data_IF_462672943109
#
_entry.id   IF_462672943109
#
_cell.length_a   1.000
_cell.length_b   1.000
_cell.length_c   1.000
_cell.angle_alpha   90.00
_cell.angle_beta   90.00
_cell.angle_gamma   90.00
#
_symmetry.space_group_name_H-M   'P 1'
#
loop_
_entity.id
_entity.type
_entity.pdbx_description
1 polymer ?
#
# COMPACT_ATOMS: atom_id res chain seq x y z
N UNK A 1 -24.67 -57.58 17.97
CA UNK A 1 -23.51 -55.94 17.15
C UNK A 1 -23.47 -55.48 16.24
N UNK A 2 -24.16 -56.14 15.03
CA UNK A 2 -24.39 -55.35 14.06
C UNK A 2 -25.27 -54.06 13.76
N UNK A 3 -26.24 -53.99 15.21
CA UNK A 3 -27.39 -52.80 14.90
C UNK A 3 -26.31 -51.12 15.40
N UNK A 4 -25.72 -51.48 16.15
CA UNK A 4 -24.67 -50.41 16.59
C UNK A 4 -23.88 -49.62 15.58
N UNK A 5 -23.49 -50.17 14.92
CA UNK A 5 -22.48 -50.04 13.40
C UNK A 5 -23.14 -49.05 12.54
N UNK A 6 -24.49 -49.51 12.35
CA UNK A 6 -25.19 -49.08 11.46
C UNK A 6 -25.85 -47.08 12.19
N UNK A 7 -26.33 -47.44 13.38
CA UNK A 7 -26.66 -46.23 14.33
C UNK A 7 -25.24 -45.18 14.45
N UNK A 8 -24.62 -45.43 14.32
CA UNK A 8 -23.30 -44.83 14.38
C UNK A 8 -22.88 -44.39 13.21
N UNK A 9 -23.14 -44.96 11.90
CA UNK A 9 -22.55 -44.46 10.63
C UNK A 9 -23.97 -43.37 10.23
N UNK A 10 -24.92 -43.67 10.56
CA UNK A 10 -26.04 -42.84 10.49
C UNK A 10 -26.06 -41.14 10.91
N UNK A 11 -25.59 -41.31 12.10
CA UNK A 11 -25.29 -40.12 13.44
C UNK A 11 -24.17 -39.09 12.47
N UNK A 12 -22.82 -40.69 12.16
CA UNK A 12 -21.92 -39.65 11.81
C UNK A 12 -22.20 -38.77 10.27
N UNK A 13 -23.08 -39.87 9.49
CA UNK A 13 -23.56 -39.28 8.35
C UNK A 13 -24.78 -38.18 8.34
N UNK A 14 -25.67 -38.48 8.94
CA UNK A 14 -26.64 -36.61 9.34
C UNK A 14 -25.65 -35.50 9.94
N UNK A 15 -24.69 -36.12 10.78
CA UNK A 15 -23.36 -35.02 11.15
C UNK A 15 -22.48 -34.06 9.83
N UNK A 16 -22.18 -34.78 8.95
CA UNK A 16 -21.79 -34.27 7.77
C UNK A 16 -23.01 -33.96 6.68
N UNK A 17 -23.96 -34.30 6.89
CA UNK A 17 -25.17 -33.79 5.56
C UNK A 17 -24.76 -32.54 5.63
N UNK A 18 -24.79 -31.68 4.83
CA UNK A 18 -24.90 -30.15 5.22
C UNK A 18 -23.63 -29.30 5.33
N UNK A 19 -22.72 -30.13 6.02
CA UNK A 19 -20.93 -29.16 5.97
C UNK A 19 -20.31 -29.02 4.63
N UNK A 20 -19.92 -27.76 4.44
CA UNK A 20 -18.97 -27.47 2.81
C UNK A 20 -17.67 -28.43 3.45
N UNK A 21 -17.54 -28.91 2.01
CA UNK A 21 -16.61 -29.79 2.22
C UNK A 21 -15.14 -28.76 2.77
N UNK A 22 -14.09 -29.17 4.53
CA UNK A 22 -13.65 -28.37 4.21
C UNK A 22 -12.26 -27.58 3.60
N UNK A 23 -12.18 -28.59 2.22
CA UNK A 23 -11.32 -28.55 1.38
C UNK A 23 -11.68 -27.03 0.60
N UNK A 24 -13.05 -26.88 0.01
CA UNK A 24 -13.77 -26.09 -0.79
C UNK A 24 -13.74 -24.49 0.26
N UNK A 25 -14.09 -25.40 1.76
CA UNK A 25 -13.90 -23.65 2.14
C UNK A 25 -12.54 -23.26 2.40
N UNK A 26 -11.75 -23.93 3.06
CA UNK A 26 -10.23 -23.62 2.97
C UNK A 26 -10.25 -22.84 1.30
N UNK A 27 -10.26 -22.95 0.47
CA UNK A 27 -10.18 -22.34 -1.43
C UNK A 27 -10.89 -21.10 -0.82
N UNK A 28 -12.18 -21.20 -0.48
CA UNK A 28 -12.85 -19.70 -0.29
C UNK A 28 -12.08 -18.24 0.34
N UNK A 29 -11.38 -19.12 1.14
CA UNK A 29 -11.13 -18.43 2.80
C UNK A 29 -9.46 -18.10 2.06
N UNK A 30 -8.48 -18.73 1.39
CA UNK A 30 -7.40 -18.25 0.82
C UNK A 30 -7.89 -17.02 -0.37
N UNK A 31 -8.94 -17.24 -1.25
CA UNK A 31 -9.44 -16.55 -1.99
C UNK A 31 -9.61 -15.11 -1.50
N UNK A 32 -10.76 -15.08 -0.76
CA UNK A 32 -11.14 -13.87 0.07
C UNK A 32 -9.79 -13.24 0.71
N UNK A 33 -8.58 -13.88 2.06
CA UNK A 33 -7.56 -13.51 2.15
C UNK A 33 -6.66 -12.57 1.11
N UNK A 34 -6.70 -13.24 -0.19
CA UNK A 34 -6.10 -12.81 -1.17
C UNK A 34 -6.46 -11.08 -1.36
N UNK A 35 -7.89 -11.55 -1.55
CA UNK A 35 -8.61 -10.11 -2.13
C UNK A 35 -8.31 -9.01 -1.11
N UNK A 36 -8.08 -9.01 0.40
CA UNK A 36 -8.20 -8.30 1.29
C UNK A 36 -6.88 -8.09 1.10
N UNK A 37 -5.53 -8.86 0.95
CA UNK A 37 -4.67 -8.54 0.54
C UNK A 37 -4.00 -7.41 0.14
N UNK A 38 -4.82 -7.64 -1.52
CA UNK A 38 -4.56 -6.48 -2.48
C UNK A 38 -5.45 -5.78 -2.20
N UNK A 39 -6.63 -5.33 -1.13
CA UNK A 39 -7.41 -4.08 -0.83
C UNK A 39 -6.40 -3.61 0.42
N UNK A 40 -6.04 -3.83 1.00
CA UNK A 40 -4.75 -3.15 1.89
C UNK A 40 -3.47 -2.39 1.33
N UNK A 41 -3.19 -3.42 0.42
CA UNK A 41 -2.25 -2.78 -0.50
C UNK A 41 -2.40 -1.83 -1.34
N UNK A 42 -3.57 -1.84 -1.97
CA UNK A 42 -4.04 -0.38 -2.20
C UNK A 42 -4.98 0.53 -1.53
N UNK A 43 -4.82 0.28 -0.28
CA UNK A 43 -4.84 1.58 0.66
C UNK A 43 -3.57 2.25 0.98
N UNK A 44 -2.81 1.17 1.70
CA UNK A 44 -1.35 1.60 1.61
C UNK A 44 -0.66 2.47 0.96
N UNK A 45 -1.08 2.56 -0.39
CA UNK A 45 -0.67 3.17 -1.63
C UNK A 45 -1.26 4.70 -1.68
N UNK A 46 -2.61 4.55 -1.20
CA UNK A 46 -3.12 5.92 -1.53
C UNK A 46 -3.16 6.70 -0.11
N UNK A 47 -2.68 6.11 1.25
CA UNK A 47 -2.36 6.96 2.59
C UNK A 47 -1.06 7.14 2.40
N UNK A 48 0.10 6.68 1.23
CA UNK A 48 1.48 7.00 1.73
C UNK A 48 1.29 8.49 0.53
N UNK A 49 0.62 8.11 -0.76
CA UNK A 49 0.61 9.48 -1.75
C UNK A 49 -0.15 10.48 -0.67
N UNK A 50 -1.11 10.17 0.00
CA UNK A 50 -2.15 11.26 0.68
C UNK A 50 -0.91 12.05 1.24
N UNK A 51 0.10 11.57 2.31
CA UNK A 51 0.93 11.44 3.24
C UNK A 51 2.02 12.50 2.48
N UNK A 52 2.65 12.00 1.02
CA UNK A 52 3.71 12.46 0.32
C UNK A 52 2.38 14.05 -0.25
N UNK A 53 1.69 14.28 -0.64
CA UNK A 53 1.11 14.92 -1.17
C UNK A 53 0.65 16.02 0.16
N UNK A 54 0.93 15.67 1.77
CA UNK A 54 0.63 16.68 2.72
C UNK A 54 2.38 17.00 2.90
N UNK A 55 2.82 16.41 3.25
CA UNK A 55 4.60 16.97 3.04
C UNK A 55 4.49 18.17 2.54
N UNK A 56 4.18 17.72 0.87
CA UNK A 56 4.31 18.79 0.35
C UNK A 56 3.92 20.40 0.08
N UNK A 57 2.67 20.06 0.71
CA UNK A 57 1.51 21.51 1.02
C UNK A 57 1.98 21.98 2.58
N UNK A 58 2.92 21.22 3.52
CA UNK A 58 3.42 21.38 4.81
C UNK A 58 5.27 22.16 4.74
N UNK A 59 5.69 22.31 2.92
CA UNK A 59 6.61 22.64 2.89
C UNK A 59 7.14 24.18 4.08
N UNK A 60 7.65 24.37 4.49
CA UNK A 60 8.33 25.03 5.57
C UNK A 60 8.32 26.62 4.57
N UNK A 61 7.30 27.41 4.63
CA UNK A 61 7.40 28.80 4.23
C UNK A 61 8.02 29.83 4.53
N UNK A 62 8.78 31.15 4.10
CA UNK A 62 9.64 31.63 4.41
C UNK A 62 9.21 32.91 5.62
N UNK A 63 9.39 34.02 5.76
CA UNK A 63 8.99 34.89 6.84
C UNK A 63 7.62 35.22 5.95
N UNK A 64 8.06 35.56 4.53
CA UNK A 64 6.71 35.96 4.39
C UNK A 64 5.90 35.42 3.12
N UNK A 65 5.65 34.22 3.66
CA UNK A 65 4.66 33.21 3.53
C UNK A 65 4.64 32.67 1.97
N UNK A 66 6.14 32.57 1.19
CA UNK A 66 6.38 31.49 -0.02
C UNK A 66 7.46 30.61 0.28
N UNK A 67 6.87 29.84 -0.89
CA UNK A 67 7.21 28.81 -0.19
C UNK A 67 9.00 28.47 -0.53
N UNK A 68 9.71 27.68 0.49
CA UNK A 68 11.29 27.77 0.71
C UNK A 68 11.86 27.14 -0.42
N UNK A 69 12.40 28.06 -1.31
CA UNK A 69 13.64 27.38 -2.56
C UNK A 69 14.53 26.84 -2.14
N UNK A 70 14.10 25.36 -2.14
CA UNK A 70 15.31 24.20 -2.05
C UNK A 70 16.15 24.38 -3.36
N UNK A 71 17.65 25.30 -2.96
CA UNK A 71 18.51 25.04 -3.90
C UNK A 71 18.55 25.30 -5.46
N UNK A 72 17.21 26.41 -5.91
CA UNK A 72 16.95 26.62 -7.23
C UNK A 72 17.90 28.27 -7.57
N UNK A 73 18.29 28.86 -6.43
CA UNK A 73 18.82 30.04 -6.45
C UNK A 73 20.42 29.81 -6.41
N UNK A 74 21.14 28.94 -5.68
CA UNK A 74 22.69 28.71 -5.74
C UNK A 74 23.07 28.48 -6.83
N UNK A 75 22.53 27.90 -7.80
CA UNK A 75 23.21 27.15 -9.25
C UNK A 75 22.77 28.29 -10.34
N UNK A 76 21.97 29.20 -10.30
CA UNK A 76 21.55 30.57 -11.38
C UNK A 76 22.77 31.58 -10.86
N UNK A 77 23.09 31.73 -9.53
CA UNK A 77 24.15 32.71 -9.20
C UNK A 77 25.78 31.92 -9.66
N UNK A 78 26.03 30.69 -9.27
CA UNK A 78 27.38 30.17 -10.34
C UNK A 78 26.97 29.81 -11.58
N UNK A 79 26.07 29.40 -12.23
CA UNK A 79 26.08 29.90 -13.62
C UNK A 79 26.17 30.62 -14.31
N UNK A 80 25.71 32.25 -13.58
CA UNK A 80 26.01 33.71 -14.02
C UNK A 80 27.48 33.99 -13.57
N UNK A 81 27.88 33.47 -12.70
CA UNK A 81 29.32 33.97 -12.37
C UNK A 81 30.54 33.12 -13.49
N UNK A 82 29.95 31.73 -14.09
CA UNK A 82 30.94 31.29 -14.64
C UNK A 82 30.87 32.06 -16.02
N UNK A 83 30.17 32.46 -16.21
CA UNK A 83 29.51 33.31 -17.77
C UNK A 83 30.27 34.69 -17.55
N UNK A 84 30.24 35.36 -16.76
CA UNK A 84 31.03 36.30 -16.37
C UNK A 84 32.48 36.19 -16.27
N UNK A 85 33.03 35.17 -16.16
CA UNK A 85 34.13 34.59 -15.93
C UNK A 85 34.74 33.84 -17.65
N UNK A 86 34.39 33.65 -17.96
CA UNK A 86 34.13 33.06 -19.71
C UNK A 86 34.61 34.40 -20.64
N UNK A 87 33.66 35.19 -19.96
CA UNK A 87 33.56 37.18 -21.09
C UNK A 87 34.93 37.65 -20.82
N UNK A 88 36.04 37.26 -19.54
CA UNK A 88 36.68 38.05 -18.92
C UNK A 88 38.05 36.99 -19.98
N UNK A 89 37.88 36.03 -20.01
CA UNK A 89 39.34 34.96 -20.44
C UNK A 89 39.57 34.95 -22.32
N UNK A 90 38.76 35.94 -22.79
CA UNK A 90 38.46 36.60 -24.18
C UNK A 90 39.14 37.79 -24.46
#
# INVERSE_FOLDING_TARGET
MAGNVRVLLRNLRLRAEGRPNPIDAMEDLKTKLAQEQKRRAEAELEVTTLQRRLNAFEKPRDAQGRYTRTRGAATCATSNQQQKDWQKAT
#
